data_IF_745492601378
#
_entry.id   IF_745492601378
#
_cell.length_a   1.000
_cell.length_b   1.000
_cell.length_c   1.000
_cell.angle_alpha   90.00
_cell.angle_beta   90.00
_cell.angle_gamma   90.00
#
_symmetry.space_group_name_H-M   'P 1'
#
loop_
_entity.id
_entity.type
_entity.pdbx_description
1 polymer ?
#
# COMPACT_ATOMS: atom_id res chain seq x y z
N UNK A 1 3.91 -9.46 7.48
CA UNK A 1 3.30 -9.73 6.21
C UNK A 1 4.18 -8.32 5.32
N UNK A 2 5.44 -8.84 4.74
CA UNK A 2 5.68 -7.93 4.29
C UNK A 2 5.91 -7.74 2.53
N UNK A 3 6.07 -7.24 1.66
CA UNK A 3 6.11 -7.29 0.51
C UNK A 3 6.22 -6.02 -0.29
N UNK A 4 6.20 -5.80 -1.75
CA UNK A 4 6.03 -4.35 -2.25
C UNK A 4 4.73 -4.44 -3.01
N UNK A 5 4.18 -2.74 -2.89
CA UNK A 5 3.19 -2.70 -3.48
C UNK A 5 3.09 -2.16 -4.84
N UNK A 6 2.54 -2.64 -6.08
CA UNK A 6 2.38 -2.25 -7.18
C UNK A 6 1.27 -1.83 -7.26
N UNK A 7 1.21 -0.46 -8.73
CA UNK A 7 -0.08 0.29 -9.08
C UNK A 7 -0.60 -0.50 -10.00
N UNK A 8 -1.52 -0.45 -10.80
CA UNK A 8 -2.21 -0.65 -11.70
C UNK A 8 -1.48 -1.04 -12.72
N UNK A 9 -0.31 -0.16 -13.38
CA UNK A 9 0.97 -0.09 -14.17
C UNK A 9 1.55 -0.91 -13.95
N UNK A 10 1.94 -1.59 -12.80
CA UNK A 10 2.76 -2.45 -12.32
C UNK A 10 3.99 -1.66 -12.19
N UNK A 11 3.79 -0.71 -11.58
CA UNK A 11 5.26 0.39 -10.99
C UNK A 11 5.17 0.31 -9.23
N UNK A 12 6.54 0.13 -9.11
CA UNK A 12 6.15 -0.30 -7.39
C UNK A 12 5.86 1.24 -6.86
N UNK A 13 5.13 1.60 -6.19
CA UNK A 13 4.92 2.84 -5.31
C UNK A 13 4.86 2.98 -4.28
N UNK A 14 5.15 1.60 -3.17
CA UNK A 14 5.13 1.63 -1.94
C UNK A 14 5.75 -0.01 -1.46
N UNK A 15 5.84 -0.11 -0.39
CA UNK A 15 6.18 -1.48 0.84
C UNK A 15 5.94 -1.25 1.67
N UNK A 16 5.23 -2.53 1.97
CA UNK A 16 4.37 -2.98 3.60
C UNK A 16 5.32 -3.51 4.49
N UNK A 17 5.88 -3.57 5.21
CA UNK A 17 6.72 -3.63 6.16
C UNK A 17 5.57 -3.47 7.64
N UNK A 18 6.15 -5.18 8.16
CA UNK A 18 4.73 -5.42 9.11
C UNK A 18 3.67 -4.46 9.12
N UNK A 19 2.78 -3.43 10.03
CA UNK A 19 2.04 -3.31 10.15
C UNK A 19 1.69 -1.80 9.24
N UNK A 20 2.87 -1.51 8.67
CA UNK A 20 2.70 0.11 7.94
C UNK A 20 3.52 0.07 6.53
N UNK A 21 3.33 0.88 5.72
CA UNK A 21 3.10 1.24 4.18
C UNK A 21 4.14 2.12 4.67
N UNK A 22 4.79 2.37 2.93
CA UNK A 22 6.27 2.82 3.59
C UNK A 22 6.29 3.21 1.77
N UNK A 23 6.86 4.50 1.75
CA UNK A 23 7.18 4.72 0.20
C UNK A 23 8.47 4.67 -0.58
N UNK A 24 8.87 4.61 -1.53
CA UNK A 24 10.28 4.32 -1.83
C UNK A 24 11.30 4.60 -1.21
N UNK A 25 11.08 5.52 -0.27
CA UNK A 25 11.90 6.55 0.39
C UNK A 25 12.21 6.42 1.43
N UNK A 26 11.35 4.90 2.27
CA UNK A 26 11.31 4.77 3.66
C UNK A 26 10.61 5.56 4.66
N UNK A 27 10.08 7.02 3.84
CA UNK A 27 8.74 7.29 4.76
C UNK A 27 7.51 6.72 4.64
N UNK A 28 6.72 6.46 6.09
CA UNK A 28 5.64 5.59 6.25
C UNK A 28 4.46 6.81 6.25
N UNK A 29 3.98 6.38 4.91
CA UNK A 29 3.00 7.13 4.47
C UNK A 29 1.25 6.53 5.14
N UNK A 30 1.06 5.18 5.11
CA UNK A 30 0.03 4.43 5.83
C UNK A 30 0.56 3.16 7.07
N UNK A 31 -1.09 2.95 7.81
CA UNK A 31 -0.73 1.93 8.77
C UNK A 31 -1.64 0.49 7.74
N UNK A 32 -1.37 -0.86 7.86
CA UNK A 32 -1.93 -1.47 7.20
C UNK A 32 -2.39 -2.39 8.28
N UNK A 33 -4.21 -2.36 8.38
CA UNK A 33 -4.76 -3.79 9.22
C UNK A 33 -5.32 -4.47 8.31
N UNK A 34 -4.89 -5.51 8.45
CA UNK A 34 -5.32 -6.47 7.77
C UNK A 34 -5.27 -6.39 6.00
N UNK A 35 -6.21 -6.14 5.59
CA UNK A 35 -5.74 -5.47 3.88
C UNK A 35 -6.50 -4.12 3.97
N UNK A 36 -6.94 -3.38 4.92
CA UNK A 36 -7.22 -2.16 4.88
C UNK A 36 -6.29 -1.46 5.27
N UNK A 37 -6.65 0.15 3.97
CA UNK A 37 -5.13 0.76 4.40
C UNK A 37 -5.81 2.19 5.29
N UNK A 38 -5.19 2.82 5.95
CA UNK A 38 -5.21 3.70 6.96
C UNK A 38 -4.13 4.91 7.10
N UNK A 39 -4.31 6.34 6.47
CA UNK A 39 -4.08 7.14 7.41
C UNK A 39 -3.05 7.31 8.67
N UNK A 40 -2.18 7.91 8.65
CA UNK A 40 -2.10 8.04 9.82
C UNK A 40 -2.54 8.91 11.29
N UNK A 41 -3.68 9.78 10.65
CA UNK A 41 -4.61 9.95 11.66
C UNK A 41 -5.35 8.81 12.04
N UNK A 42 -5.26 7.87 11.13
CA UNK A 42 -6.53 7.05 11.79
C UNK A 42 -7.25 6.50 10.73
N UNK A 43 -7.91 7.47 9.18
CA UNK A 43 -9.04 7.67 8.09
C UNK A 43 -8.90 6.24 7.91
N UNK A 44 -9.88 5.97 7.22
CA UNK A 44 -9.72 4.41 6.55
C UNK A 44 -10.17 5.38 5.00
N UNK A 45 -8.54 4.73 4.07
CA UNK A 45 -8.87 5.39 2.99
C UNK A 45 -8.62 4.19 1.30
N UNK A 46 -8.61 3.00 1.82
CA UNK A 46 -8.31 2.16 1.01
C UNK A 46 -8.15 0.67 1.27
N UNK A 47 -8.21 -0.22 0.60
CA UNK A 47 -7.78 -1.56 0.70
C UNK A 47 -6.87 -1.93 -0.30
N UNK A 48 -6.22 -2.98 0.44
CA UNK A 48 -5.19 -3.86 -0.98
C UNK A 48 -5.99 -5.29 -1.17
N UNK A 49 -6.29 -4.95 -2.78
CA UNK A 49 -6.46 -6.59 -3.15
C UNK A 49 -5.76 -7.66 -3.00
N UNK A 50 -5.64 -8.25 -2.38
CA UNK A 50 -4.89 -9.26 -1.78
C UNK A 50 -5.23 -10.52 -2.64
N UNK A 51 -3.79 -11.15 -3.09
CA UNK A 51 -3.82 -12.60 -3.45
C UNK A 51 -2.95 -13.01 -3.06
N UNK A 52 -2.40 -14.27 -2.25
CA UNK A 52 -1.78 -14.66 -1.48
C UNK A 52 -0.03 -15.19 -1.94
N UNK A 53 0.31 -14.17 -2.29
CA UNK A 53 2.03 -13.57 -3.22
C UNK A 53 2.70 -12.76 -2.23
N UNK A 54 3.60 -13.10 -2.69
CA UNK A 54 4.71 -11.60 -2.21
C UNK A 54 4.80 -10.55 -2.78
N UNK A 55 3.33 -10.11 -3.55
CA UNK A 55 3.20 -9.41 -4.76
C UNK A 55 1.76 -8.37 -4.12
N UNK A 56 1.57 -7.28 -3.82
CA UNK A 56 0.57 -6.95 -3.15
C UNK A 56 -0.11 -6.12 -4.47
N UNK A 57 -1.06 -5.93 -5.06
CA UNK A 57 -1.90 -4.71 -5.84
C UNK A 57 -2.85 -3.96 -5.63
N UNK A 58 -2.76 -2.34 -5.96
CA UNK A 58 -3.58 -1.78 -5.27
C UNK A 58 -4.60 -1.82 -5.83
N UNK A 59 -5.66 -1.54 -5.49
CA UNK A 59 -6.68 -1.57 -6.43
C UNK A 59 -7.51 -0.17 -7.29
N UNK A 60 -7.85 -0.01 -8.27
CA UNK A 60 -7.76 1.17 -9.52
C UNK A 60 -8.24 2.43 -8.54
N UNK A 61 -8.97 2.55 -7.70
CA UNK A 61 -9.39 3.55 -6.55
C UNK A 61 -8.48 4.16 -5.73
N UNK A 62 -7.47 2.91 -4.80
CA UNK A 62 -6.62 3.55 -3.92
C UNK A 62 -5.11 3.54 -5.01
N UNK A 63 -4.78 3.43 -6.35
CA UNK A 63 -4.01 3.64 -7.32
C UNK A 63 -3.62 5.20 -7.19
N UNK A 64 -4.33 6.33 -6.71
CA UNK A 64 -4.64 7.53 -6.82
C UNK A 64 -4.22 7.94 -5.48
N UNK A 65 -3.92 7.07 -4.04
CA UNK A 65 -2.94 7.60 -2.85
C UNK A 65 -2.01 7.33 -2.68
N UNK A 66 -1.34 6.86 -3.97
CA UNK A 66 0.20 6.68 -4.08
C UNK A 66 0.83 7.65 -5.24
N UNK A 67 1.32 8.49 -5.18
CA UNK A 67 1.64 9.43 -6.32
C UNK A 67 2.40 8.93 -7.11
N UNK A 68 2.59 8.70 -8.37
CA UNK A 68 3.46 8.02 -9.15
C UNK A 68 4.73 8.98 -9.02
N UNK A 69 5.74 8.35 -8.54
CA UNK A 69 6.45 8.99 -8.30
C UNK A 69 7.48 9.54 -9.79
#
# INVERSE_FOLDING_TARGET
MDGKIFNSRGVRVAEVIGPAIFDCKGQKLYDLRGVNIYKLNGDLVGHLSGMSGTEKYLDKATDRLFPAS
#
